data_IF_103423272878
#
_entry.id   IF_103423272878
#
_cell.length_a   1.000
_cell.length_b   1.000
_cell.length_c   1.000
_cell.angle_alpha   90.00
_cell.angle_beta   90.00
_cell.angle_gamma   90.00
#
_symmetry.space_group_name_H-M   'P 1'
#
loop_
_entity.id
_entity.type
_entity.pdbx_description
1 polymer ?
#
# COMPACT_ATOMS: atom_id res chain seq x y z
N UNK A 1 13.05 72.33 -33.62
CA UNK A 1 12.42 71.98 -35.11
C UNK A 1 12.88 70.95 -35.74
N UNK A 2 12.25 69.68 -35.38
CA UNK A 2 12.78 68.26 -36.17
C UNK A 2 11.17 67.82 -36.28
N UNK A 3 11.04 67.90 -37.70
CA UNK A 3 10.02 67.35 -38.37
C UNK A 3 9.85 65.70 -38.58
N UNK A 4 8.78 65.19 -38.86
CA UNK A 4 8.37 63.79 -38.81
C UNK A 4 8.26 62.87 -39.47
N UNK A 5 8.21 61.21 -39.01
CA UNK A 5 8.04 60.70 -40.40
C UNK A 5 6.82 59.71 -39.83
N UNK A 6 5.81 59.50 -41.25
CA UNK A 6 4.66 58.70 -40.54
C UNK A 6 4.61 57.10 -41.44
N UNK A 7 3.45 56.66 -40.63
CA UNK A 7 2.81 55.58 -41.34
C UNK A 7 3.58 53.92 -41.83
N UNK A 8 2.65 53.49 -40.71
CA UNK A 8 1.94 52.22 -41.89
C UNK A 8 2.41 50.72 -40.94
N UNK A 9 0.86 49.77 -40.72
CA UNK A 9 1.49 48.37 -40.64
C UNK A 9 0.57 47.30 -39.74
N UNK A 10 -0.58 46.90 -40.57
CA UNK A 10 -1.27 45.39 -40.32
C UNK A 10 -1.23 44.39 -39.02
N UNK A 11 -1.82 44.48 -38.44
CA UNK A 11 -2.87 43.14 -37.92
C UNK A 11 -2.80 41.89 -38.77
N UNK A 12 -1.84 41.42 -38.15
CA UNK A 12 -1.59 39.83 -38.92
C UNK A 12 -1.43 38.86 -37.29
N UNK A 13 -2.03 37.35 -37.33
CA UNK A 13 -2.19 36.37 -36.76
C UNK A 13 -1.17 36.25 -36.30
N UNK A 14 -1.24 35.16 -34.57
CA UNK A 14 -0.47 34.43 -34.04
C UNK A 14 -1.13 33.04 -33.80
N UNK A 15 -0.96 31.67 -33.89
CA UNK A 15 -1.81 30.63 -34.02
C UNK A 15 -1.51 30.66 -32.02
N UNK A 16 -2.98 29.52 -32.06
CA UNK A 16 -3.31 29.23 -30.65
C UNK A 16 -2.39 28.39 -30.64
N UNK A 17 -1.20 27.79 -29.30
CA UNK A 17 -0.48 26.56 -29.76
C UNK A 17 -1.64 26.02 -27.73
N UNK A 18 -2.19 25.02 -28.30
CA UNK A 18 -2.74 24.28 -27.54
C UNK A 18 -1.36 23.46 -27.28
N UNK A 19 -1.29 23.32 -25.72
CA UNK A 19 -0.41 22.29 -24.81
C UNK A 19 -1.66 21.67 -23.91
N UNK A 20 -2.06 20.41 -24.60
CA UNK A 20 -2.64 19.31 -23.88
C UNK A 20 -2.15 18.72 -22.62
N UNK A 21 -2.92 18.93 -21.68
CA UNK A 21 -2.38 17.64 -20.14
C UNK A 21 -3.69 16.99 -20.61
N UNK A 22 -3.20 15.64 -21.27
CA UNK A 22 -3.86 14.58 -20.55
C UNK A 22 -3.37 14.02 -19.21
N UNK A 23 -4.03 14.75 -18.49
CA UNK A 23 -3.55 14.08 -16.92
C UNK A 23 -4.85 14.02 -16.88
N UNK A 24 -4.60 12.56 -17.48
CA UNK A 24 -6.06 11.34 -17.18
C UNK A 24 -6.11 11.06 -15.97
N UNK A 25 -7.41 10.96 -15.14
CA UNK A 25 -7.24 10.16 -14.03
C UNK A 25 -6.47 8.75 -13.88
N UNK A 26 -5.33 8.23 -12.81
CA UNK A 26 -4.92 7.41 -12.77
C UNK A 26 -6.16 6.35 -13.21
N UNK A 27 -5.98 5.47 -14.68
CA UNK A 27 -7.16 4.40 -14.33
C UNK A 27 -7.39 3.36 -13.62
N UNK A 28 -8.24 3.10 -12.99
CA UNK A 28 -8.15 2.29 -11.56
C UNK A 28 -7.68 0.82 -12.66
N UNK A 29 -6.76 0.07 -12.23
CA UNK A 29 -6.39 -1.15 -12.54
C UNK A 29 -7.14 -2.02 -12.10
N UNK A 30 -7.58 -3.28 -12.44
CA UNK A 30 -8.29 -4.07 -11.70
C UNK A 30 -7.08 -4.88 -10.69
N UNK A 31 -6.88 -4.61 -9.81
CA UNK A 31 -6.57 -5.32 -8.63
C UNK A 31 -6.48 -6.99 -9.39
N UNK A 32 -5.18 -7.53 -9.52
CA UNK A 32 -5.42 -8.61 -9.27
C UNK A 32 -6.08 -9.64 -8.02
N UNK A 33 -7.06 -10.33 -7.99
CA UNK A 33 -7.78 -10.77 -6.91
C UNK A 33 -6.62 -11.98 -6.61
N UNK A 34 -6.23 -11.99 -7.49
CA UNK A 34 -5.15 -13.39 -7.42
C UNK A 34 -3.89 -13.15 -6.76
N UNK A 35 -3.70 -11.72 -6.26
CA UNK A 35 -2.15 -11.56 -5.60
C UNK A 35 -2.00 -11.26 -3.77
N UNK A 36 -4.03 -11.56 -3.94
CA UNK A 36 -3.90 -12.22 -2.26
C UNK A 36 -4.23 -13.29 -1.68
N UNK A 37 -2.91 -14.12 -1.09
CA UNK A 37 -3.55 -15.31 -1.00
C UNK A 37 -3.32 -15.23 0.86
N UNK A 38 -3.25 -14.72 1.00
CA UNK A 38 -4.29 -14.11 2.56
C UNK A 38 -5.79 -15.18 2.88
N UNK A 39 -5.95 -15.48 3.47
CA UNK A 39 -7.33 -16.42 3.33
C UNK A 39 -7.83 -16.57 4.76
N UNK A 40 -8.24 -15.88 5.61
CA UNK A 40 -8.88 -16.05 7.29
C UNK A 40 -9.40 -17.10 7.55
N UNK A 41 -10.25 -17.90 6.35
CA UNK A 41 -10.92 -18.78 6.71
C UNK A 41 -10.36 -19.87 6.57
N UNK A 42 -8.69 -20.21 6.11
CA UNK A 42 -7.77 -21.04 5.96
C UNK A 42 -7.13 -21.37 7.53
N UNK A 43 -6.43 -22.70 8.00
CA UNK A 43 -6.02 -23.21 9.36
C UNK A 43 -4.75 -22.37 9.23
N UNK A 44 -4.44 -21.84 10.91
CA UNK A 44 -3.12 -20.89 11.20
C UNK A 44 -1.99 -21.83 10.50
N UNK A 45 -2.02 -22.90 10.41
CA UNK A 45 -0.22 -23.91 10.23
C UNK A 45 -0.08 -23.38 8.51
N UNK A 46 -1.37 -23.50 7.71
CA UNK A 46 -1.57 -23.16 5.90
C UNK A 46 -1.29 -21.68 6.01
N UNK A 47 -1.57 -21.02 6.85
CA UNK A 47 -1.52 -19.96 6.78
C UNK A 47 -0.30 -19.26 6.87
N UNK A 48 0.37 -19.70 7.99
CA UNK A 48 1.50 -19.15 7.99
C UNK A 48 2.73 -19.64 7.55
N UNK A 49 2.28 -20.87 6.92
CA UNK A 49 3.65 -21.79 6.20
C UNK A 49 3.56 -21.50 5.04
N UNK A 50 2.65 -22.70 4.14
CA UNK A 50 2.46 -22.78 2.91
C UNK A 50 2.00 -21.52 1.76
N UNK A 51 0.63 -21.01 2.22
CA UNK A 51 0.39 -19.18 1.84
C UNK A 51 0.79 -18.40 1.75
N UNK A 52 1.93 -18.33 3.06
CA UNK A 52 2.99 -17.15 3.24
C UNK A 52 3.87 -17.43 2.56
N UNK A 53 4.29 -18.54 2.05
CA UNK A 53 5.61 -19.15 1.20
C UNK A 53 5.23 -18.44 -0.18
N UNK A 54 4.30 -19.19 -0.49
CA UNK A 54 3.52 -19.15 -2.26
C UNK A 54 3.50 -17.65 -2.08
N UNK A 55 2.72 -17.00 -1.17
CA UNK A 55 3.03 -15.37 -1.32
C UNK A 55 4.69 -14.48 -1.49
N UNK A 56 5.15 -14.74 -0.61
CA UNK A 56 6.58 -14.59 -0.93
C UNK A 56 7.24 -14.78 -2.71
N UNK A 57 6.41 -15.74 -3.07
CA UNK A 57 6.90 -16.40 -4.55
C UNK A 57 6.84 -15.35 -5.19
N UNK A 58 5.25 -14.28 -4.92
CA UNK A 58 4.91 -13.20 -5.51
C UNK A 58 5.74 -12.04 -6.16
N UNK A 59 6.23 -12.04 -4.60
CA UNK A 59 7.63 -10.99 -4.93
C UNK A 59 8.67 -11.13 -5.32
N UNK A 60 9.11 -12.50 -5.80
CA UNK A 60 10.60 -12.36 -6.18
C UNK A 60 11.02 -11.63 -7.54
N UNK A 61 9.99 -11.70 -8.26
CA UNK A 61 9.88 -11.31 -9.53
C UNK A 61 9.38 -9.70 -9.37
N UNK A 62 9.11 -8.84 -8.28
CA UNK A 62 8.60 -7.46 -8.55
C UNK A 62 9.39 -7.08 -7.20
N UNK A 63 10.45 -7.10 -6.60
CA UNK A 63 11.16 -7.05 -5.90
C UNK A 63 10.75 -5.47 -4.80
N UNK A 64 10.59 -5.46 -3.92
CA UNK A 64 10.73 -4.26 -2.94
C UNK A 64 11.70 -4.15 -2.03
N UNK A 65 12.01 -2.42 -2.46
CA UNK A 65 12.75 -2.17 -1.43
C UNK A 65 13.00 -1.95 0.04
N UNK A 66 14.15 -3.09 1.00
CA UNK A 66 13.97 -3.12 2.11
C UNK A 66 13.18 -2.07 3.11
N UNK A 67 14.07 -0.73 3.04
CA UNK A 67 13.58 0.36 3.14
C UNK A 67 12.13 0.36 3.48
N UNK A 68 11.26 0.69 2.13
CA UNK A 68 9.62 0.70 1.93
C UNK A 68 9.26 -0.82 2.78
N UNK A 69 9.60 -1.89 2.49
CA UNK A 69 8.96 -3.32 3.43
C UNK A 69 9.34 -3.05 5.08
N UNK A 70 10.29 -2.55 5.44
CA UNK A 70 10.28 -2.17 6.41
C UNK A 70 9.18 -0.95 7.27
N UNK A 71 8.96 0.03 6.39
CA UNK A 71 8.21 1.20 7.05
C UNK A 71 7.01 0.35 7.30
N UNK A 72 6.65 -0.20 6.24
CA UNK A 72 4.99 -0.54 6.38
C UNK A 72 4.83 -2.07 7.56
N UNK A 73 5.92 -2.84 7.22
CA UNK A 73 6.26 -3.59 8.88
C UNK A 73 5.93 -3.28 9.78
N UNK A 74 6.75 -2.03 10.48
CA UNK A 74 7.00 -1.62 11.23
C UNK A 74 5.59 -0.68 12.06
N UNK A 75 5.36 -0.13 10.66
CA UNK A 75 3.92 0.53 10.89
C UNK A 75 2.33 -0.32 11.82
N UNK A 76 2.81 -1.87 10.94
CA UNK A 76 1.47 -2.78 11.55
C UNK A 76 1.85 -3.65 12.57
N UNK A 77 3.20 -3.67 12.82
CA UNK A 77 4.07 -4.27 14.32
C UNK A 77 3.32 -3.12 15.28
N UNK A 78 3.59 -2.30 14.92
CA UNK A 78 3.29 -0.81 16.19
C UNK A 78 1.67 -0.81 16.13
N UNK A 79 1.20 -0.97 15.33
CA UNK A 79 -0.55 -1.63 15.89
C UNK A 79 -0.82 -2.56 16.49
N UNK A 80 -0.15 -3.79 15.63
CA UNK A 80 -0.79 -5.26 16.92
C UNK A 80 0.65 -4.78 18.22
N UNK A 81 1.52 -4.09 18.30
CA UNK A 81 1.90 -4.17 19.58
C UNK A 81 0.88 -3.43 21.11
N UNK A 82 0.76 -1.94 20.11
CA UNK A 82 -0.38 -1.18 20.98
C UNK A 82 -1.74 -1.66 21.18
N UNK A 83 -2.15 -2.75 20.31
CA UNK A 83 -3.29 -3.82 20.65
C UNK A 83 -2.89 -4.91 21.74
N UNK A 84 -1.82 -5.25 21.91
CA UNK A 84 -1.45 -6.09 22.87
C UNK A 84 -1.41 -5.85 24.45
N UNK A 85 -1.20 -4.90 24.24
CA UNK A 85 -0.55 -3.46 25.41
C UNK A 85 -1.90 -3.42 25.82
N UNK A 86 -2.84 -2.44 25.27
CA UNK A 86 -4.38 -2.58 25.30
C UNK A 86 -5.07 -4.11 26.12
N UNK A 87 -4.95 -4.77 25.12
CA UNK A 87 -5.98 -6.08 25.59
C UNK A 87 -5.21 -6.86 27.13
N UNK A 88 -3.74 -6.64 27.38
CA UNK A 88 -3.39 -6.83 28.35
C UNK A 88 -3.79 -6.32 29.49
N UNK A 89 -3.74 -4.94 29.03
CA UNK A 89 -3.78 -3.76 30.70
C UNK A 89 -5.73 -3.63 31.08
N UNK A 90 -6.07 -4.58 30.04
CA UNK A 90 -8.11 -4.72 29.82
C UNK A 90 -8.34 -6.29 30.33
N UNK A 91 -8.58 -5.72 31.93
CA UNK A 91 -9.48 -7.00 32.96
C UNK A 91 -10.64 -7.65 32.16
N UNK A 92 -11.50 -6.58 31.49
CA UNK A 92 -12.45 -7.58 30.87
C UNK A 92 -13.00 -8.36 29.88
N UNK A 93 -11.20 -8.50 29.28
CA UNK A 93 -11.33 -9.54 28.24
C UNK A 93 -11.79 -9.10 26.63
N UNK A 94 -12.52 -7.91 26.60
CA UNK A 94 -13.18 -7.36 25.49
C UNK A 94 -12.25 -6.88 24.31
N UNK A 95 -11.19 -7.88 23.37
CA UNK A 95 -10.29 -7.73 23.09
C UNK A 95 -11.50 -6.96 21.18
N UNK A 96 -12.29 -7.35 21.53
CA UNK A 96 -12.80 -6.88 20.17
C UNK A 96 -13.36 -5.23 19.94
N UNK A 97 -14.02 -5.32 21.25
CA UNK A 97 -14.25 -3.44 21.63
C UNK A 97 -12.53 -3.03 21.03
N UNK A 98 -11.56 -3.22 22.23
CA UNK A 98 -10.20 -2.19 21.95
C UNK A 98 -10.16 -2.74 20.52
N UNK A 99 -9.95 -3.69 19.61
CA UNK A 99 -9.92 -3.56 18.23
C UNK A 99 -10.83 -2.89 17.28
N UNK A 100 -12.33 -2.90 17.65
CA UNK A 100 -12.79 -2.13 16.35
C UNK A 100 -12.58 -0.26 16.84
N UNK A 101 -12.42 0.32 18.60
CA UNK A 101 -12.31 1.27 18.55
C UNK A 101 -10.78 1.59 18.56
N UNK A 102 -10.05 1.32 18.62
CA UNK A 102 -8.67 1.64 18.72
C UNK A 102 -7.45 1.20 17.74
N UNK A 103 -7.92 -0.18 16.84
CA UNK A 103 -6.92 0.00 16.31
C UNK A 103 -7.29 -0.56 14.68
N UNK A 104 -8.36 -0.67 14.70
CA UNK A 104 -9.22 -1.19 13.10
C UNK A 104 -9.74 0.14 12.54
N UNK A 105 -9.96 1.85 12.81
CA UNK A 105 -9.42 2.80 12.03
C UNK A 105 -8.07 3.04 11.14
N UNK A 106 -7.10 2.67 12.18
CA UNK A 106 -5.77 3.14 11.91
C UNK A 106 -5.36 1.94 11.13
N UNK A 107 -5.66 0.91 11.51
CA UNK A 107 -5.40 -0.18 10.12
C UNK A 107 -5.88 -0.17 8.74
N UNK A 108 -7.01 0.07 8.76
CA UNK A 108 -7.85 0.91 7.41
C UNK A 108 -7.29 2.09 6.52
N UNK A 109 -7.05 2.85 7.61
CA UNK A 109 -6.23 4.00 7.13
C UNK A 109 -5.19 3.60 6.35
N UNK A 110 -4.27 2.29 6.64
CA UNK A 110 -2.99 1.75 5.66
C UNK A 110 -3.00 2.17 4.22
N UNK A 111 -4.43 1.08 4.03
CA UNK A 111 -4.96 1.25 2.31
C UNK A 111 -4.52 2.43 1.67
N UNK A 112 -5.15 3.68 2.75
CA UNK A 112 -4.89 4.87 1.60
C UNK A 112 -3.96 5.27 1.62
N UNK A 113 -2.85 4.65 2.15
CA UNK A 113 -0.97 5.19 2.18
C UNK A 113 -0.67 4.64 1.07
N UNK A 114 -0.91 2.94 1.19
CA UNK A 114 -0.34 2.21 0.46
C UNK A 114 -1.12 2.77 -1.23
N UNK A 115 -2.16 3.01 -1.67
CA UNK A 115 -2.62 3.51 -2.84
C UNK A 115 -1.68 5.22 -2.66
N UNK A 116 -1.25 5.78 -2.36
CA UNK A 116 -0.36 6.85 -2.32
C UNK A 116 0.85 6.79 -2.41
N UNK A 117 1.86 5.65 -2.08
CA UNK A 117 2.91 5.33 -2.45
C UNK A 117 2.70 4.60 -4.14
N UNK A 118 2.16 4.11 -4.21
CA UNK A 118 1.88 3.70 -5.82
C UNK A 118 2.32 4.30 -7.20
N UNK A 119 1.19 5.33 -6.42
CA UNK A 119 1.06 6.89 -7.63
C UNK A 119 2.29 7.72 -7.89
N UNK A 120 3.75 7.96 -7.08
CA UNK A 120 4.49 8.57 -7.78
C UNK A 120 5.45 8.23 -8.62
N UNK A 121 5.02 9.35 -9.47
CA UNK A 121 6.44 8.63 -10.25
C UNK A 121 8.10 8.85 -10.37
N UNK A 122 8.69 8.92 -9.79
CA UNK A 122 9.85 9.51 -9.31
C UNK A 122 10.28 8.62 -8.30
N UNK A 123 10.86 6.98 -9.08
CA UNK A 123 12.46 6.78 -8.35
C UNK A 123 11.94 5.20 -7.40
N UNK A 124 11.11 5.58 -6.15
CA UNK A 124 10.56 4.23 -5.58
C UNK A 124 9.29 3.83 -5.37
N UNK A 125 8.73 3.15 -6.43
CA UNK A 125 7.50 2.43 -6.27
C UNK A 125 7.62 1.30 -5.47
N UNK A 126 6.34 1.79 -4.45
CA UNK A 126 5.87 0.27 -3.75
C UNK A 126 5.35 -0.80 -5.20
N UNK A 127 6.21 -2.07 -5.24
CA UNK A 127 5.50 -3.05 -6.27
C UNK A 127 3.94 -3.07 -6.47
N UNK A 128 3.39 -3.52 -7.12
CA UNK A 128 1.88 -3.69 -7.54
C UNK A 128 1.54 -4.06 -6.47
N UNK A 129 2.19 -5.78 -6.79
CA UNK A 129 1.79 -6.96 -6.19
C UNK A 129 1.66 -6.60 -4.67
N UNK A 130 3.17 -6.31 -3.93
CA UNK A 130 2.83 -6.23 -2.69
C UNK A 130 2.25 -5.07 -1.87
N UNK A 131 1.41 -3.78 -2.73
CA UNK A 131 0.47 -2.98 -2.65
C UNK A 131 -0.73 -3.52 -2.76
N UNK A 132 -1.25 -4.57 -3.68
CA UNK A 132 -2.23 -5.49 -3.89
C UNK A 132 -2.52 -6.69 -2.09
N UNK A 133 -0.94 -7.42 -2.36
CA UNK A 133 -1.52 -8.50 -1.23
C UNK A 133 -1.70 -7.45 0.36
N UNK A 134 -1.12 -6.37 0.54
CA UNK A 134 -1.54 -5.22 1.35
C UNK A 134 -2.68 -4.82 1.66
N UNK A 135 -3.47 -3.77 0.52
CA UNK A 135 -4.60 -3.58 0.62
C UNK A 135 -5.75 -4.58 0.48
N UNK A 136 -5.54 -5.65 -0.14
CA UNK A 136 -6.44 -6.90 -0.33
C UNK A 136 -6.52 -7.56 1.26
N UNK A 137 -5.22 -8.02 2.31
CA UNK A 137 -5.15 -8.72 3.34
C UNK A 137 -5.66 -8.09 3.92
N UNK A 138 -5.32 -6.15 4.27
CA UNK A 138 -6.05 -5.53 5.54
C UNK A 138 -7.70 -5.31 4.88
N UNK A 139 -8.31 -5.62 3.65
CA UNK A 139 -9.73 -5.43 3.74
C UNK A 139 -10.45 -7.05 4.02
N UNK A 140 -9.66 -7.87 4.17
CA UNK A 140 -10.20 -9.04 4.63
C UNK A 140 -10.33 -9.25 6.62
N UNK A 141 -9.74 -8.92 7.29
CA UNK A 141 -9.36 -8.55 7.92
C UNK A 141 -11.01 -8.29 8.65
N UNK A 142 -11.98 -8.72 9.98
CA UNK A 142 -13.20 -8.03 10.36
C UNK A 142 -13.40 -7.88 11.57
N UNK A 143 -12.25 -8.96 12.30
CA UNK A 143 -11.76 -9.20 13.89
C UNK A 143 -11.09 -8.58 14.39
N UNK A 144 -10.80 -8.74 15.95
CA UNK A 144 -9.51 -8.84 16.87
C UNK A 144 -8.63 -10.14 16.24
N UNK A 145 -9.09 -11.40 15.93
CA UNK A 145 -9.01 -12.58 15.74
C UNK A 145 -8.02 -12.22 14.50
N UNK A 146 -8.76 -12.19 13.24
CA UNK A 146 -8.25 -11.80 11.93
C UNK A 146 -7.39 -10.77 12.08
N UNK A 147 -7.14 -9.85 12.67
CA UNK A 147 -6.17 -8.87 13.12
C UNK A 147 -5.04 -9.25 13.46
N UNK A 148 -4.85 -10.14 14.28
CA UNK A 148 -4.07 -10.90 15.03
C UNK A 148 -3.42 -11.85 13.64
N UNK A 149 -4.35 -12.69 13.31
CA UNK A 149 -3.97 -13.58 12.09
C UNK A 149 -2.87 -12.64 10.76
N UNK A 150 -3.69 -11.60 10.39
CA UNK A 150 -3.06 -11.45 9.28
C UNK A 150 -1.84 -10.83 9.84
N UNK A 151 -1.68 -10.37 11.04
CA UNK A 151 -0.34 -9.67 11.34
C UNK A 151 1.15 -10.91 11.40
N UNK A 152 0.18 -12.21 11.94
CA UNK A 152 1.77 -13.42 12.07
C UNK A 152 1.85 -13.75 10.91
N UNK A 153 0.84 -14.15 9.78
CA UNK A 153 0.75 -14.06 8.26
C UNK A 153 1.84 -12.76 7.38
N UNK A 154 1.87 -12.23 8.02
CA UNK A 154 2.52 -11.13 7.34
C UNK A 154 3.86 -11.27 7.80
N UNK A 155 4.10 -11.50 9.08
CA UNK A 155 5.62 -11.86 9.30
C UNK A 155 6.03 -12.39 8.78
N UNK A 156 5.20 -14.41 8.76
CA UNK A 156 5.74 -15.32 7.77
C UNK A 156 6.29 -14.99 6.53
N UNK A 157 5.39 -14.14 5.43
CA UNK A 157 5.82 -13.84 4.38
C UNK A 157 6.88 -12.58 4.55
N UNK A 158 7.14 -12.04 5.57
CA UNK A 158 8.50 -11.50 5.44
C UNK A 158 9.20 -12.21 5.83
N UNK A 159 9.86 -13.60 6.36
CA UNK A 159 10.74 -13.80 6.64
C UNK A 159 11.08 -14.88 5.57
N UNK A 160 10.30 -15.72 4.94
CA UNK A 160 10.47 -16.21 3.40
C UNK A 160 10.62 -15.36 2.42
N UNK A 161 10.61 -13.88 2.38
CA UNK A 161 11.32 -12.67 1.37
C UNK A 161 12.57 -12.86 1.71
N UNK A 162 12.80 -12.29 3.08
CA UNK A 162 14.41 -12.35 3.32
C UNK A 162 15.39 -13.99 3.02
N UNK A 163 14.32 -15.04 2.99
CA UNK A 163 15.18 -16.55 2.93
C UNK A 163 15.19 -16.50 1.19
N UNK A 164 14.68 -15.29 0.80
CA UNK A 164 14.24 -16.24 -1.19
C UNK A 164 14.71 -14.77 -1.78
N UNK A 165 15.76 -14.11 -1.58
CA UNK A 165 16.04 -12.85 -1.72
C UNK A 165 14.79 -12.05 -2.78
N UNK A 166 13.99 -11.83 -2.21
CA UNK A 166 12.97 -11.12 -2.44
C UNK A 166 12.89 -9.46 -2.58
N UNK A 167 13.86 -9.15 -1.54
CA UNK A 167 13.93 -7.56 -1.76
C UNK A 167 14.93 -6.93 -2.47
N UNK A 168 14.85 -5.68 -2.87
CA UNK A 168 15.87 -5.22 -3.16
C UNK A 168 16.81 -4.70 -2.09
N UNK A 169 18.12 -4.48 -2.81
CA UNK A 169 18.59 -3.26 -2.17
C UNK A 169 18.47 -1.72 -2.14
#
# INVERSE_FOLDING_TARGET
MSQPYRSGGSRGGGPPHGGSRPGGPPTPRPANPANSLFDVTKPDAELYDDLAEKQADVFVSDKIASSQLRRFFSEIKDLYRRFNSLTKANSTGDDEAIYKSHIEPQFRMMRSKIAYTVGRASNVKVPYAFADFLSLGISKVRSAKDFRRFVLHFEAVVGFMYGKDALSK
#
